data_IF_294796916040
#
_entry.id   IF_294796916040
#
_cell.length_a   1.000
_cell.length_b   1.000
_cell.length_c   1.000
_cell.angle_alpha   90.00
_cell.angle_beta   90.00
_cell.angle_gamma   90.00
#
_symmetry.space_group_name_H-M   'P 1'
#
loop_
_entity.id
_entity.type
_entity.pdbx_description
1 polymer ?
#
# COMPACT_ATOMS: atom_id res chain seq x y z
N UNK A 1 -13.29 -2.98 -15.82
CA UNK A 1 -14.50 -3.23 -14.74
C UNK A 1 -14.92 -4.83 -15.03
N UNK A 2 -15.21 -5.64 -16.27
CA UNK A 2 -15.65 -7.25 -16.14
C UNK A 2 -14.64 -8.08 -15.76
N UNK A 3 -13.64 -8.29 -14.65
CA UNK A 3 -12.98 -8.83 -14.26
C UNK A 3 -13.54 -8.80 -12.49
N UNK A 4 -13.10 -7.46 -12.24
CA UNK A 4 -13.74 -7.26 -11.20
C UNK A 4 -14.92 -7.77 -10.69
N UNK A 5 -16.32 -7.03 -11.85
CA UNK A 5 -17.47 -7.49 -11.09
C UNK A 5 -17.30 -9.56 -11.13
N UNK A 6 -16.37 -10.03 -12.09
CA UNK A 6 -16.79 -11.51 -11.90
C UNK A 6 -15.97 -12.13 -11.02
N UNK A 7 -15.21 -11.44 -10.27
CA UNK A 7 -14.58 -11.87 -9.02
C UNK A 7 -15.73 -11.69 -7.85
N UNK A 8 -16.04 -9.81 -7.65
CA UNK A 8 -17.11 -10.09 -6.72
C UNK A 8 -18.10 -10.64 -6.68
N UNK A 9 -19.14 -11.38 -7.41
CA UNK A 9 -19.95 -12.60 -7.73
C UNK A 9 -19.19 -13.69 -7.48
N UNK A 10 -18.26 -14.31 -7.42
CA UNK A 10 -17.60 -15.41 -7.26
C UNK A 10 -17.39 -15.44 -6.18
N UNK A 11 -16.93 -15.00 -5.17
CA UNK A 11 -16.43 -14.53 -3.75
C UNK A 11 -17.92 -14.04 -3.01
N UNK A 12 -19.10 -13.29 -3.36
CA UNK A 12 -20.35 -13.84 -2.53
C UNK A 12 -21.15 -14.68 -2.77
N UNK A 13 -20.81 -15.37 -4.22
CA UNK A 13 -21.47 -16.44 -4.46
C UNK A 13 -20.36 -17.86 -3.12
N UNK A 14 -19.69 -17.87 -2.93
CA UNK A 14 -19.21 -18.64 -1.55
C UNK A 14 -19.08 -18.15 -0.58
N UNK A 15 -19.41 -16.88 -0.56
CA UNK A 15 -19.77 -15.98 1.62
C UNK A 15 -20.85 -16.44 1.60
N UNK A 16 -21.84 -16.52 0.78
CA UNK A 16 -23.41 -16.83 1.09
C UNK A 16 -23.36 -18.28 1.99
N UNK A 17 -22.96 -19.07 1.47
CA UNK A 17 -23.58 -20.70 2.53
C UNK A 17 -22.24 -21.15 3.50
N UNK A 18 -21.58 -20.06 3.98
CA UNK A 18 -20.68 -19.86 4.56
C UNK A 18 -21.00 -18.82 6.06
N UNK A 19 -22.46 -18.35 5.78
CA UNK A 19 -23.18 -17.11 7.00
C UNK A 19 -21.79 -15.99 6.80
N UNK A 20 -20.83 -15.65 5.98
CA UNK A 20 -20.29 -14.79 6.22
C UNK A 20 -20.81 -13.11 5.73
N UNK A 21 -20.82 -12.32 6.82
CA UNK A 21 -21.79 -11.05 6.27
C UNK A 21 -20.66 -10.45 6.04
N UNK A 22 -20.56 -10.16 4.56
CA UNK A 22 -19.64 -9.27 3.74
C UNK A 22 -20.26 -7.83 3.34
N UNK A 23 -19.77 -6.61 4.71
CA UNK A 23 -20.10 -5.71 3.91
C UNK A 23 -19.50 -5.11 2.72
N UNK A 24 -20.27 -3.79 1.58
CA UNK A 24 -19.98 -3.80 0.53
C UNK A 24 -18.40 -2.97 0.90
N UNK A 25 -18.28 -2.19 1.49
CA UNK A 25 -16.94 -1.65 1.82
C UNK A 25 -15.72 -2.85 1.92
N UNK A 26 -16.09 -3.92 2.86
CA UNK A 26 -15.59 -4.83 2.88
C UNK A 26 -15.07 -5.58 1.62
N UNK A 27 -16.19 -5.85 0.64
CA UNK A 27 -15.41 -6.45 -0.80
C UNK A 27 -15.32 -5.39 -1.49
N UNK A 28 -15.19 -4.10 -1.43
CA UNK A 28 -14.58 -3.42 -2.32
C UNK A 28 -12.77 -3.28 -1.61
N UNK A 29 -12.43 -3.67 -0.81
CA UNK A 29 -11.36 -3.56 -0.25
C UNK A 29 -10.91 -4.53 -0.68
N UNK A 30 -11.62 -5.85 -0.34
CA UNK A 30 -11.15 -7.04 -0.89
C UNK A 30 -10.79 -7.17 -2.77
N UNK A 31 -11.32 -6.81 -3.45
CA UNK A 31 -11.66 -7.00 -4.86
C UNK A 31 -10.48 -5.61 -5.46
N UNK A 32 -10.29 -4.58 -4.38
CA UNK A 32 -8.92 -4.21 -4.77
C UNK A 32 -7.64 -4.56 -4.39
N UNK A 33 -7.53 -4.94 -3.47
CA UNK A 33 -6.03 -5.92 -2.58
C UNK A 33 -6.00 -7.73 -3.87
N UNK A 34 -7.29 -8.30 -4.08
CA UNK A 34 -6.87 -9.11 -5.19
C UNK A 34 -6.20 -8.90 -6.03
N UNK A 35 -6.82 -7.85 -6.63
CA UNK A 35 -6.19 -7.29 -8.26
C UNK A 35 -6.66 -8.45 -9.40
N UNK A 36 -8.07 -9.01 -8.94
CA UNK A 36 -8.35 -9.61 -10.29
C UNK A 36 -8.64 -11.23 -9.89
N UNK A 37 -7.35 -12.01 -8.82
CA UNK A 37 -7.06 -13.23 -8.40
C UNK A 37 -8.26 -13.91 -7.26
N UNK A 38 -8.62 -14.44 -7.67
CA UNK A 38 -9.80 -15.15 -7.13
C UNK A 38 -9.23 -15.92 -5.74
N UNK A 39 -7.78 -16.66 -6.13
CA UNK A 39 -7.58 -17.25 -5.05
C UNK A 39 -7.24 -16.80 -4.04
N UNK A 40 -6.47 -15.49 -4.22
CA UNK A 40 -5.96 -14.54 -3.72
C UNK A 40 -7.07 -14.20 -2.41
N UNK A 41 -8.22 -13.30 -3.38
CA UNK A 41 -9.66 -12.88 -2.97
C UNK A 41 -10.12 -13.85 -1.59
N UNK A 42 -10.43 -15.28 -1.77
CA UNK A 42 -10.99 -16.19 -1.16
C UNK A 42 -10.09 -16.40 0.14
N UNK A 43 -8.82 -16.72 0.26
CA UNK A 43 -7.31 -16.35 1.45
C UNK A 43 -7.67 -15.03 2.09
N UNK A 44 -7.65 -14.06 1.21
CA UNK A 44 -8.21 -12.50 2.35
C UNK A 44 -9.40 -12.50 3.13
N UNK A 45 -10.70 -13.29 2.26
CA UNK A 45 -11.95 -13.86 2.70
C UNK A 45 -11.82 -14.76 4.47
N UNK A 46 -10.85 -15.75 4.13
CA UNK A 46 -11.07 -16.36 4.88
C UNK A 46 -10.43 -16.10 6.11
N UNK A 47 -9.03 -15.52 6.11
CA UNK A 47 -8.27 -14.96 7.27
C UNK A 47 -8.49 -13.57 7.55
N UNK A 48 -9.32 -13.29 6.87
CA UNK A 48 -10.38 -11.85 7.69
C UNK A 48 -11.51 -12.36 8.87
N UNK A 49 -11.87 -13.37 8.10
CA UNK A 49 -12.74 -13.94 9.14
C UNK A 49 -12.82 -14.74 10.28
N UNK A 50 -11.31 -15.53 9.93
CA UNK A 50 -10.82 -15.89 11.13
C UNK A 50 -10.17 -14.64 12.52
N UNK A 51 -10.26 -13.84 11.64
CA UNK A 51 -9.37 -12.86 12.88
C UNK A 51 -10.27 -11.69 13.15
N UNK A 52 -11.65 -11.58 12.49
CA UNK A 52 -12.84 -10.89 12.69
C UNK A 52 -14.07 -10.92 12.59
N UNK A 53 -14.79 -11.44 13.52
CA UNK A 53 -16.15 -11.56 13.14
C UNK A 53 -17.24 -10.90 11.48
N UNK A 54 -16.32 -9.72 11.60
CA UNK A 54 -16.75 -8.77 10.78
C UNK A 54 -15.87 -8.77 9.34
N UNK A 55 -16.10 -8.30 8.22
CA UNK A 55 -15.24 -8.45 7.44
C UNK A 55 -15.46 -6.75 6.58
N UNK A 56 -15.27 -5.76 7.90
CA UNK A 56 -14.65 -4.44 7.19
C UNK A 56 -13.75 -4.19 6.11
N UNK A 57 -13.72 -2.74 5.54
CA UNK A 57 -12.49 -2.36 4.83
C UNK A 57 -11.52 -2.69 5.89
N UNK A 58 -11.62 -1.71 6.74
CA UNK A 58 -10.33 -1.57 8.30
C UNK A 58 -9.68 -3.39 8.42
N UNK A 59 -10.51 -4.01 8.65
CA UNK A 59 -10.19 -5.39 8.88
C UNK A 59 -9.48 -6.00 7.96
N UNK A 60 -9.74 -5.69 6.43
CA UNK A 60 -9.66 -6.82 5.16
C UNK A 60 -7.63 -6.07 4.81
N UNK A 61 -7.68 -4.41 5.22
CA UNK A 61 -6.18 -3.91 5.27
C UNK A 61 -5.74 -4.09 6.49
N UNK A 62 -5.89 -4.21 7.75
CA UNK A 62 -5.48 -5.30 8.27
C UNK A 62 -4.79 -6.43 8.19
N UNK A 63 -5.33 -7.04 8.27
CA UNK A 63 -5.22 -8.77 8.19
C UNK A 63 -4.14 -8.79 6.87
N UNK A 64 -4.42 -8.20 5.82
CA UNK A 64 -3.02 -8.06 4.50
C UNK A 64 -2.13 -7.35 4.92
N UNK A 65 -1.64 -6.75 6.09
CA UNK A 65 -0.79 -6.04 6.50
C UNK A 65 -0.49 -4.41 5.20
N UNK A 66 -1.92 -4.16 4.40
CA UNK A 66 -1.85 -3.19 3.60
C UNK A 66 -1.92 -1.93 4.02
N UNK A 67 -0.99 -0.90 4.24
CA UNK A 67 -2.07 0.53 4.46
C UNK A 67 -2.98 0.81 4.43
N UNK A 68 -3.54 1.84 5.12
CA UNK A 68 -5.39 2.15 4.48
C UNK A 68 -4.75 3.32 3.54
N UNK A 69 -5.75 3.77 3.20
CA UNK A 69 -5.64 4.69 2.16
C UNK A 69 -5.11 6.28 2.59
N UNK A 70 -5.77 6.30 3.98
CA UNK A 70 -5.88 7.48 4.57
C UNK A 70 -3.91 7.31 5.34
N UNK A 71 -3.81 6.38 5.91
CA UNK A 71 -2.13 6.16 5.94
C UNK A 71 -1.61 6.64 5.24
N UNK A 72 -1.43 6.11 3.65
CA UNK A 72 -0.32 6.37 2.42
C UNK A 72 -0.45 8.12 2.23
N UNK A 73 -1.81 8.95 2.21
CA UNK A 73 -1.83 10.17 1.99
C UNK A 73 -0.78 10.74 3.06
N UNK A 74 -1.07 10.62 4.47
CA UNK A 74 -0.21 10.68 5.33
C UNK A 74 0.87 10.32 5.28
N UNK A 75 1.25 9.11 5.13
CA UNK A 75 3.25 8.21 4.94
C UNK A 75 3.67 9.61 4.08
N UNK A 76 2.72 9.98 3.12
CA UNK A 76 3.38 10.36 1.56
C UNK A 76 3.93 11.91 1.79
N UNK A 77 2.64 12.49 2.41
CA UNK A 77 3.01 14.18 3.01
C UNK A 77 4.47 14.16 4.12
N UNK A 78 4.62 13.30 4.72
CA UNK A 78 5.57 12.80 5.78
C UNK A 78 6.63 12.75 4.75
N UNK A 79 7.22 11.97 3.40
CA UNK A 79 7.95 11.77 2.64
C UNK A 79 8.76 13.12 2.13
N UNK A 80 7.58 13.71 1.73
CA UNK A 80 7.58 14.74 0.67
C UNK A 80 7.67 16.74 1.28
N UNK A 81 7.85 16.44 2.83
CA UNK A 81 7.36 18.04 3.36
C UNK A 81 8.49 17.65 4.89
N UNK A 82 8.41 16.82 5.20
CA UNK A 82 9.27 16.54 6.94
C UNK A 82 10.47 16.24 6.59
N UNK A 83 11.27 16.48 7.62
CA UNK A 83 12.74 15.75 7.82
C UNK A 83 12.98 14.54 7.83
N UNK A 84 14.32 14.33 7.30
CA UNK A 84 15.23 12.60 7.11
C UNK A 84 14.36 12.39 9.09
N UNK A 85 14.19 13.01 9.33
CA UNK A 85 14.46 12.54 11.52
C UNK A 85 12.75 12.19 11.50
N UNK A 86 12.15 12.87 10.98
CA UNK A 86 10.95 13.19 11.12
C UNK A 86 10.06 11.57 10.51
N UNK A 87 10.73 11.82 9.15
CA UNK A 87 10.00 10.51 8.52
C UNK A 87 10.47 9.32 8.75
N UNK A 88 11.70 9.45 9.79
CA UNK A 88 12.66 8.41 10.18
C UNK A 88 11.52 7.61 11.26
N UNK A 89 11.13 8.21 12.11
CA UNK A 89 9.42 8.17 13.00
C UNK A 89 8.57 6.96 12.22
N UNK A 90 8.17 6.69 10.99
CA UNK A 90 7.71 5.61 10.30
C UNK A 90 8.26 4.53 10.81
N UNK A 91 9.21 4.22 10.79
CA UNK A 91 9.64 2.95 11.37
C UNK A 91 8.90 2.24 12.28
N UNK A 92 8.76 2.74 13.74
CA UNK A 92 7.74 2.72 14.59
C UNK A 92 6.43 3.01 14.25
N UNK A 93 5.91 3.79 13.59
CA UNK A 93 4.22 3.83 13.35
C UNK A 93 3.96 2.71 12.38
N UNK A 94 4.70 2.18 11.23
CA UNK A 94 4.88 1.01 10.29
C UNK A 94 5.13 -0.87 11.63
N UNK A 95 5.88 -0.34 12.40
CA UNK A 95 5.68 -1.65 13.32
C UNK A 95 4.46 -1.55 14.47
N UNK A 96 4.02 -0.81 15.18
CA UNK A 96 2.95 -0.37 15.69
C UNK A 96 1.61 -0.84 15.17
N UNK A 97 1.39 -0.58 14.35
CA UNK A 97 0.59 -1.11 12.77
C UNK A 97 0.58 -1.83 12.40
N UNK A 98 1.60 -2.87 12.47
CA UNK A 98 1.72 -3.95 11.27
C UNK A 98 1.66 -4.01 9.68
N UNK A 99 2.43 -2.62 9.41
CA UNK A 99 2.37 -2.37 8.16
C UNK A 99 4.13 -3.28 7.48
N UNK A 100 3.34 -3.73 6.48
CA UNK A 100 4.99 -4.54 5.67
C UNK A 100 5.27 -3.24 4.39
N UNK A 101 6.63 -2.68 4.75
CA UNK A 101 7.76 -2.00 4.01
C UNK A 101 6.76 -1.85 2.64
N UNK A 102 7.18 -3.22 1.92
CA UNK A 102 6.91 -3.41 0.54
C UNK A 102 5.52 -3.07 0.35
N UNK A 103 4.69 -3.08 0.91
CA UNK A 103 3.07 -2.54 0.58
C UNK A 103 3.14 -1.06 1.02
N UNK A 104 3.74 -0.54 1.67
CA UNK A 104 4.07 0.68 1.97
C UNK A 104 4.25 1.44 0.27
N UNK A 105 5.83 0.87 0.02
CA UNK A 105 6.66 1.51 -1.20
C UNK A 105 5.62 1.19 -2.51
N UNK A 106 4.41 0.23 -2.78
CA UNK A 106 3.88 -0.32 -3.80
C UNK A 106 2.79 0.72 -3.51
N UNK A 107 1.98 0.94 -3.01
CA UNK A 107 0.96 1.82 -2.63
C UNK A 107 1.61 3.31 -2.76
N UNK A 108 2.61 3.64 -2.04
CA UNK A 108 3.53 5.30 -2.16
C UNK A 108 3.56 5.26 -3.70
N UNK A 109 4.42 4.45 -4.23
CA UNK A 109 4.32 4.15 -5.89
C UNK A 109 3.29 4.70 -6.69
N UNK A 110 2.20 3.62 -6.11
CA UNK A 110 0.76 4.62 -6.99
C UNK A 110 0.59 5.51 -6.75
N UNK A 111 0.76 6.22 -6.02
CA UNK A 111 0.21 7.90 -5.46
C UNK A 111 1.48 8.88 -6.11
N UNK A 112 2.38 8.30 -6.40
CA UNK A 112 3.76 9.05 -7.08
C UNK A 112 2.90 8.98 -8.44
N UNK A 113 2.24 8.00 -8.90
CA UNK A 113 1.69 8.09 -10.38
C UNK A 113 0.72 9.16 -10.46
N UNK A 114 -0.22 9.54 -9.73
CA UNK A 114 -1.19 10.23 -9.32
C UNK A 114 -1.05 11.70 -9.21
N UNK A 115 -0.27 12.10 -8.85
CA UNK A 115 0.79 13.82 -8.22
C UNK A 115 0.85 14.28 -9.52
N UNK A 116 0.74 15.24 -9.87
CA UNK A 116 1.21 16.26 -10.86
C UNK A 116 2.82 16.52 -10.38
N UNK A 117 3.83 15.97 -10.85
CA UNK A 117 5.30 16.00 -10.88
C UNK A 117 6.56 16.72 -12.22
N UNK A 118 6.91 16.93 -12.39
CA UNK A 118 7.93 17.59 -13.75
C UNK A 118 8.36 15.87 -13.88
N UNK A 119 8.07 15.86 -15.95
CA UNK A 119 8.55 14.57 -16.32
C UNK A 119 9.83 13.62 -15.39
N UNK A 120 10.58 14.38 -15.26
CA UNK A 120 11.96 13.98 -15.35
C UNK A 120 12.03 13.57 -13.68
N UNK A 121 11.85 14.47 -12.79
CA UNK A 121 11.85 14.05 -11.63
C UNK A 121 11.20 12.61 -11.05
N UNK A 122 9.86 12.58 -11.56
CA UNK A 122 9.15 11.47 -11.75
C UNK A 122 9.41 10.26 -12.34
N UNK A 123 10.18 10.20 -13.42
CA UNK A 123 10.56 8.39 -13.61
C UNK A 123 11.99 8.53 -12.68
N UNK A 124 12.96 9.45 -12.40
CA UNK A 124 13.96 9.07 -11.57
C UNK A 124 13.37 8.45 -10.28
N UNK A 125 12.11 8.96 -9.60
CA UNK A 125 11.36 8.76 -8.72
C UNK A 125 11.08 7.42 -8.93
N UNK A 126 10.73 6.94 -9.63
CA UNK A 126 10.06 5.66 -9.93
C UNK A 126 11.15 4.81 -10.00
N UNK A 127 11.75 4.92 -11.01
CA UNK A 127 13.13 3.96 -10.77
C UNK A 127 13.61 3.39 -9.74
N UNK A 128 13.94 4.96 -8.71
CA UNK A 128 14.62 4.39 -7.46
C UNK A 128 13.42 3.65 -6.07
N UNK A 129 12.44 3.68 -6.29
CA UNK A 129 11.30 3.25 -5.96
C UNK A 129 11.11 1.86 -6.34
N UNK A 130 11.43 1.46 -7.85
CA UNK A 130 11.98 0.06 -8.24
C UNK A 130 12.78 -0.67 -7.70
N UNK A 131 13.87 -0.28 -7.44
CA UNK A 131 15.25 -0.62 -6.78
C UNK A 131 14.74 -0.93 -5.39
N UNK A 132 13.83 -0.20 -4.67
CA UNK A 132 13.95 -0.84 -3.19
C UNK A 132 12.83 -1.83 -3.30
N UNK A 133 11.72 -1.52 -4.17
CA UNK A 133 11.04 -3.11 -4.42
C UNK A 133 11.42 -4.45 -5.03
N UNK A 134 12.90 -4.33 -5.18
CA UNK A 134 13.57 -5.39 -6.20
C UNK A 134 14.23 -5.77 -4.83
N UNK A 135 15.08 -5.00 -4.01
CA UNK A 135 15.58 -5.41 -3.20
C UNK A 135 15.28 -6.02 -1.53
N UNK A 136 13.59 -5.31 -1.83
CA UNK A 136 12.95 -5.83 -0.69
C UNK A 136 12.49 -7.26 -0.97
N UNK A 137 12.83 -7.95 -2.08
CA UNK A 137 12.25 -8.86 -2.55
C UNK A 137 13.15 -10.15 -2.40
N UNK A 138 14.33 -9.48 -2.49
CA UNK A 138 15.78 -10.32 -1.65
C UNK A 138 15.30 -10.78 -0.19
N UNK A 139 14.65 -9.98 0.47
CA UNK A 139 14.39 -9.86 1.96
C UNK A 139 15.84 -9.21 2.70
N UNK A 140 16.06 -8.72 1.67
CA UNK A 140 16.74 -7.07 2.43
C UNK A 140 16.05 -6.53 3.93
N UNK A 141 17.23 -6.07 4.79
CA UNK A 141 16.56 -5.28 5.77
C UNK A 141 15.72 -4.22 5.39
N UNK A 142 14.51 -4.34 6.26
CA UNK A 142 13.35 -3.08 6.35
C UNK A 142 13.77 -1.87 6.44
N UNK A 143 14.96 -1.47 7.56
CA UNK A 143 15.05 -0.63 8.07
C UNK A 143 16.11 0.54 7.35
N UNK A 144 16.86 -0.33 6.45
CA UNK A 144 17.84 0.08 5.72
C UNK A 144 17.21 0.52 4.48
N UNK A 145 15.99 0.02 3.87
CA UNK A 145 15.36 0.21 2.81
C UNK A 145 14.43 1.28 3.06
N UNK A 146 13.83 1.70 4.69
CA UNK A 146 13.39 2.53 4.68
C UNK A 146 13.71 3.91 4.62
N UNK A 147 15.06 3.85 5.54
CA UNK A 147 16.27 4.85 5.04
C UNK A 147 16.36 5.53 3.73
N UNK A 148 16.30 4.43 2.49
CA UNK A 148 16.73 4.90 1.63
C UNK A 148 15.34 5.40 1.13
N UNK A 149 14.37 4.75 1.23
CA UNK A 149 13.05 5.36 0.64
C UNK A 149 12.90 6.90 1.07
N UNK A 150 13.43 7.07 2.28
CA UNK A 150 13.05 8.57 2.92
C UNK A 150 13.97 9.99 1.75
N UNK A 151 15.20 8.84 2.13
CA UNK A 151 16.56 9.76 1.24
C UNK A 151 16.25 10.04 -0.27
N UNK A 152 15.44 8.71 -1.12
CA UNK A 152 14.94 9.04 -2.61
C UNK A 152 13.90 10.13 -2.95
N UNK A 153 12.89 10.23 -1.79
CA UNK A 153 12.00 11.28 -1.64
C UNK A 153 12.61 13.30 -1.56
N UNK A 154 13.81 12.65 -0.09
CA UNK A 154 14.46 13.90 0.11
C UNK A 154 14.82 14.18 -1.23
N UNK A 155 15.86 13.93 -1.99
CA UNK A 155 16.12 14.19 -3.01
C UNK A 155 15.42 14.51 -4.04
N UNK A 156 14.25 13.86 -4.42
CA UNK A 156 13.29 14.19 -5.22
C UNK A 156 12.12 15.75 -4.76
N UNK A 157 12.70 16.18 -3.79
CA UNK A 157 12.24 17.18 -3.35
C UNK A 157 13.29 18.18 -3.78
N UNK A 158 14.57 18.26 -3.31
CA UNK A 158 15.19 18.86 -3.96
C UNK A 158 15.49 19.68 -5.04
N UNK A 159 15.14 18.03 -6.32
CA UNK A 159 15.41 18.50 -7.91
C UNK A 159 14.38 19.09 -7.99
N UNK A 160 13.11 19.29 -7.58
CA UNK A 160 11.54 19.86 -7.62
C UNK A 160 11.80 21.48 -7.60
N UNK A 161 12.42 21.77 -6.15
CA UNK A 161 13.03 23.03 -5.68
C UNK A 161 14.03 23.79 -6.71
N UNK A 162 14.97 22.71 -7.71
CA UNK A 162 15.67 23.37 -8.61
C UNK A 162 15.02 23.28 -10.17
N UNK A 163 14.21 22.66 -9.77
CA UNK A 163 13.37 23.21 -11.21
C UNK A 163 12.03 24.26 -11.23
N UNK A 164 11.68 24.84 -10.21
CA UNK A 164 10.90 25.84 -9.63
C UNK A 164 11.90 27.36 -9.85
N UNK A 165 13.23 27.37 -9.84
CA UNK A 165 14.30 28.23 -9.73
C UNK A 165 14.52 28.86 -11.79
#
# INVERSE_FOLDING_TARGET
>A
MAIHARVSGRVLGRAKPVGLDVPDSGLVALVRLSNGDIRKALNILSSTHMASQKITEEAVYLCTGNPLPKDIEQISYWLLNESFAESFKLSERKTRKGLALINIVREVTMFVFKIKMPSDVRVQLINDLADIEYRLSFGCNDKLQLGSLIDIFTKARSALVAVVK
#
